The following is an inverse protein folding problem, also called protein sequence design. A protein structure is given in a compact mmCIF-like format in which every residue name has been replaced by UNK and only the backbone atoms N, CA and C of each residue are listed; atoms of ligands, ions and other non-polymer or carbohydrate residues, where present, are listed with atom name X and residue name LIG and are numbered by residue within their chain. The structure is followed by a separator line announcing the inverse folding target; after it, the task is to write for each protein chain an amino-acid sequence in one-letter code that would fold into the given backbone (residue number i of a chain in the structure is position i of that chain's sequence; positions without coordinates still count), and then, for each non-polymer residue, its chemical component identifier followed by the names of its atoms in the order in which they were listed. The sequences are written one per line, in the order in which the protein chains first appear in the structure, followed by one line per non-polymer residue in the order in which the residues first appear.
data_IF_412544476398
#
_entry.id   IF_412544476398
#
_cell.length_a   1.000
_cell.length_b   1.000
_cell.length_c   1.000
_cell.angle_alpha   90.00
_cell.angle_beta   90.00
_cell.angle_gamma   90.00
#
_symmetry.space_group_name_H-M   'P 1'
#
loop_
_entity.id
_entity.type
_entity.pdbx_description
1 polymer ?
#
# COMPACT_ATOMS: atom_id res chain seq x y z
N UNK A 1 20.02 13.88 -12.05
CA UNK A 1 20.64 14.40 -11.24
C UNK A 1 22.06 15.17 -11.17
N UNK A 2 21.85 16.72 -10.77
CA UNK A 2 22.82 17.74 -10.99
C UNK A 2 24.32 17.49 -10.44
N UNK A 3 25.63 17.49 -10.90
CA UNK A 3 26.97 17.28 -10.39
C UNK A 3 26.88 17.62 -9.11
N UNK A 4 27.79 17.18 -8.17
CA UNK A 4 27.61 18.17 -6.77
C UNK A 4 26.81 18.34 -6.18
N UNK A 5 25.48 17.18 -5.90
CA UNK A 5 24.52 17.33 -4.96
C UNK A 5 24.93 17.44 -3.56
N UNK A 6 25.65 16.03 -3.73
CA UNK A 6 26.51 14.75 -2.82
C UNK A 6 27.18 16.44 -1.37
N UNK A 7 27.68 17.92 -2.51
CA UNK A 7 28.12 19.28 -1.41
C UNK A 7 26.87 19.75 -0.83
N UNK A 8 25.80 19.45 -1.12
CA UNK A 8 24.40 20.55 -0.41
C UNK A 8 24.27 20.01 1.06
N UNK A 9 24.85 19.77 1.93
CA UNK A 9 24.67 18.98 3.10
C UNK A 9 23.87 20.26 3.86
N UNK A 10 23.46 21.19 3.91
CA UNK A 10 22.34 21.98 4.58
C UNK A 10 21.21 21.86 2.88
N UNK A 11 21.33 20.83 2.42
CA UNK A 11 19.98 21.06 1.67
C UNK A 11 18.50 20.53 2.26
N UNK A 12 17.73 21.22 2.71
CA UNK A 12 16.35 20.54 3.57
C UNK A 12 15.49 20.24 2.39
N UNK A 13 14.94 20.57 1.23
CA UNK A 13 13.88 19.97 0.10
C UNK A 13 14.79 20.18 -1.18
N UNK A 14 14.07 18.01 -0.98
CA UNK A 14 14.54 17.65 -2.27
C UNK A 14 13.95 17.04 -2.34
N UNK A 15 12.71 16.91 -3.51
CA UNK A 15 11.72 16.25 -4.02
C UNK A 15 11.69 15.28 -4.56
N UNK A 16 12.99 15.12 -5.64
CA UNK A 16 13.59 13.70 -6.61
C UNK A 16 14.71 13.81 -6.19
N UNK A 17 15.16 12.26 -6.09
CA UNK A 17 16.74 11.65 -6.11
C UNK A 17 16.52 10.67 -6.84
N UNK A 18 17.39 11.11 -8.20
CA UNK A 18 17.41 9.89 -9.18
C UNK A 18 18.53 9.43 -9.54
N UNK A 19 18.48 8.24 -9.15
CA UNK A 19 19.62 7.13 -9.09
C UNK A 19 19.88 6.86 -10.74
N UNK A 20 20.80 7.42 -11.41
CA UNK A 20 21.05 6.78 -12.53
C UNK A 20 22.06 5.75 -12.75
N UNK A 21 22.36 4.94 -14.50
CA UNK A 21 23.17 4.00 -14.41
C UNK A 21 24.58 4.51 -14.63
N UNK A 22 25.88 3.68 -14.80
CA UNK A 22 26.67 3.59 -14.77
C UNK A 22 26.88 4.91 -14.44
N UNK A 23 28.13 5.72 -15.01
CA UNK A 23 28.32 6.97 -14.25
C UNK A 23 27.22 7.81 -14.07
N UNK A 24 26.10 7.86 -13.91
CA UNK A 24 25.12 8.58 -13.45
C UNK A 24 24.85 8.70 -11.98
N UNK A 25 24.43 9.40 -11.14
CA UNK A 25 24.39 9.47 -9.95
C UNK A 25 24.25 8.14 -9.28
N UNK A 26 24.79 8.56 -8.05
CA UNK A 26 24.97 6.89 -7.23
C UNK A 26 24.27 7.76 -6.03
N UNK A 27 23.20 6.15 -5.33
CA UNK A 27 22.99 6.31 -3.80
C UNK A 27 23.47 6.55 -2.79
N UNK A 28 24.84 6.48 -2.85
CA UNK A 28 25.85 6.92 -1.64
C UNK A 28 26.06 8.51 -1.67
N UNK A 29 25.77 9.21 -2.50
CA UNK A 29 25.83 10.63 -2.67
C UNK A 29 24.59 10.89 -1.68
N UNK A 30 24.00 10.55 -1.54
CA UNK A 30 22.76 10.94 -0.47
C UNK A 30 23.21 10.98 0.33
N UNK A 31 24.09 10.48 1.00
CA UNK A 31 24.73 10.19 2.30
C UNK A 31 24.61 11.39 3.21
N UNK A 32 25.53 12.53 2.31
CA UNK A 32 25.75 14.05 3.04
C UNK A 32 24.45 14.45 2.60
N UNK A 33 23.25 14.02 2.62
CA UNK A 33 21.71 15.07 2.60
C UNK A 33 20.91 14.71 4.10
N UNK A 34 21.73 14.93 5.07
CA UNK A 34 21.39 14.27 6.35
C UNK A 34 19.74 15.61 6.86
N UNK A 35 19.60 17.10 6.34
CA UNK A 35 19.08 17.41 6.73
C UNK A 35 17.57 17.81 6.02
N UNK A 36 17.57 16.58 5.44
CA UNK A 36 16.01 16.64 3.80
C UNK A 36 14.92 16.56 5.45
N UNK A 37 13.85 17.06 4.65
CA UNK A 37 12.44 17.63 5.46
C UNK A 37 11.32 17.56 4.49
N UNK A 38 9.87 16.60 4.90
CA UNK A 38 8.97 16.40 4.26
C UNK A 38 9.18 15.72 3.06
N UNK A 39 8.39 16.04 1.71
CA UNK A 39 8.26 14.61 0.79
C UNK A 39 9.63 14.11 0.13
N UNK A 40 10.17 13.47 0.01
CA UNK A 40 11.06 13.08 -0.64
C UNK A 40 11.08 11.30 -1.74
N UNK A 41 11.81 11.71 -2.76
CA UNK A 41 11.17 10.25 -3.27
C UNK A 41 12.77 9.88 -3.77
N UNK A 42 13.14 8.75 -4.04
CA UNK A 42 13.96 7.82 -4.45
C UNK A 42 14.09 6.95 -5.69
N UNK A 43 14.32 7.87 -6.83
CA UNK A 43 13.98 6.94 -7.89
C UNK A 43 14.86 6.31 -8.17
N UNK A 44 14.61 5.27 -9.49
CA UNK A 44 16.07 4.57 -9.87
C UNK A 44 16.90 3.51 -9.39
N UNK A 45 15.96 3.13 -8.28
CA UNK A 45 16.51 1.63 -7.73
C UNK A 45 16.77 0.77 -7.64
N UNK A 46 16.48 0.38 -9.42
CA UNK A 46 16.80 -0.63 -10.10
C UNK A 46 18.03 -0.73 -10.75
N UNK A 47 18.75 0.24 -10.16
CA UNK A 47 19.76 0.76 -10.45
C UNK A 47 21.15 0.67 -9.06
N UNK A 48 20.45 0.05 -8.14
CA UNK A 48 21.00 0.25 -6.92
C UNK A 48 21.81 -1.43 -6.45
N UNK A 49 22.35 -1.52 -6.44
CA UNK A 49 23.05 -2.74 -5.45
C UNK A 49 22.85 -3.12 -3.90
N UNK A 50 22.63 -4.31 -3.36
CA UNK A 50 22.19 -4.66 -2.04
C UNK A 50 23.15 -4.03 -1.03
N UNK A 51 24.33 -3.83 -1.43
CA UNK A 51 25.46 -3.09 -0.72
C UNK A 51 25.69 -2.02 -0.49
N UNK A 52 25.09 -0.83 -1.31
CA UNK A 52 25.16 0.19 -1.56
C UNK A 52 24.14 0.95 -0.80
N UNK A 53 23.04 0.38 -1.12
CA UNK A 53 21.58 0.41 -0.52
C UNK A 53 21.86 1.39 1.04
N UNK A 54 22.36 0.49 1.86
CA UNK A 54 22.72 1.43 3.60
C UNK A 54 23.23 2.37 2.90
N UNK A 55 24.17 3.08 1.98
CA UNK A 55 24.68 4.32 2.30
C UNK A 55 23.65 5.41 2.07
N UNK A 56 22.66 5.27 1.52
CA UNK A 56 21.66 6.05 1.37
C UNK A 56 21.55 6.90 2.78
N UNK A 57 21.76 5.94 3.55
CA UNK A 57 21.10 6.74 5.91
C UNK A 57 20.08 7.51 5.72
N UNK A 58 18.88 6.71 5.07
CA UNK A 58 17.59 7.09 5.25
C UNK A 58 16.98 7.36 6.91
N UNK A 59 17.99 6.53 7.39
CA UNK A 59 17.66 6.25 9.06
C UNK A 59 17.88 7.77 9.71
N UNK A 60 19.28 8.74 9.37
CA UNK A 60 19.67 10.15 9.82
C UNK A 60 18.65 10.71 9.24
N UNK A 61 17.61 10.61 8.38
CA UNK A 61 17.17 11.70 7.66
C UNK A 61 15.73 12.00 8.42
N UNK A 62 15.98 12.96 9.64
CA UNK A 62 15.00 12.73 10.59
C UNK A 62 13.73 13.37 10.13
N UNK A 63 14.16 14.61 8.91
CA UNK A 63 12.63 15.16 8.84
C UNK A 63 12.00 15.06 7.71
N UNK A 64 12.07 13.25 7.29
CA UNK A 64 11.40 12.70 6.62
C UNK A 64 10.22 12.90 6.97
N UNK A 65 8.75 13.21 6.42
CA UNK A 65 8.05 12.82 6.97
C UNK A 65 7.03 11.70 5.67
N UNK A 66 7.17 11.96 4.21
CA UNK A 66 6.85 10.98 3.27
C UNK A 66 7.95 10.53 2.19
N UNK A 67 7.99 9.54 2.29
CA UNK A 67 8.99 8.52 1.31
C UNK A 67 8.74 8.19 0.25
N UNK A 68 9.00 7.86 -1.17
CA UNK A 68 8.26 7.30 -2.27
C UNK A 68 10.22 6.78 -2.40
N UNK A 69 9.30 4.61 -2.34
CA UNK A 69 10.47 4.64 -2.70
C UNK A 69 10.38 3.79 -4.39
N UNK A 70 11.18 3.86 -5.47
CA UNK A 70 10.62 3.54 -6.66
C UNK A 70 11.27 3.01 -7.61
N UNK A 71 11.35 1.65 -7.88
CA UNK A 71 11.69 0.77 -9.18
C UNK A 71 11.18 1.21 -10.36
N UNK A 72 12.08 0.75 -11.58
CA UNK A 72 11.41 0.47 -12.98
C UNK A 72 10.28 -0.56 -13.20
N UNK A 73 9.54 0.63 -13.74
CA UNK A 73 8.58 0.02 -14.36
C UNK A 73 8.25 -0.99 -15.30
N UNK A 74 9.33 -0.95 -15.82
CA UNK A 74 10.02 -2.07 -16.96
C UNK A 74 10.42 -3.46 -15.77
N UNK A 75 9.31 -4.56 -15.80
CA UNK A 75 9.35 -5.73 -15.21
C UNK A 75 9.95 -6.78 -16.10
N UNK A 76 10.09 -6.67 -16.83
CA UNK A 76 11.04 -7.54 -17.67
C UNK A 76 12.20 -8.76 -17.09
N UNK A 77 11.14 -9.92 -16.92
CA UNK A 77 11.60 -10.64 -15.98
C UNK A 77 13.14 -11.17 -15.92
N UNK A 78 13.61 -11.24 -16.78
CA UNK A 78 15.19 -11.97 -17.54
C UNK A 78 16.41 -10.43 -16.96
N UNK A 79 15.90 -9.56 -16.63
CA UNK A 79 16.44 -7.98 -16.36
C UNK A 79 16.55 -7.73 -15.03
N UNK A 80 15.33 -7.98 -13.84
CA UNK A 80 15.98 -7.98 -12.81
C UNK A 80 15.76 -8.79 -11.66
N UNK A 81 17.24 -8.86 -10.60
CA UNK A 81 17.55 -9.79 -9.61
C UNK A 81 16.23 -9.64 -8.87
N UNK A 82 15.49 -10.41 -8.10
CA UNK A 82 14.32 -10.33 -7.06
C UNK A 82 15.27 -10.18 -5.84
N UNK A 83 16.43 -10.59 -5.53
CA UNK A 83 16.96 -11.01 -4.32
C UNK A 83 18.06 -9.68 -3.91
N UNK A 84 18.42 -9.17 -4.99
CA UNK A 84 19.24 -7.69 -5.10
C UNK A 84 18.40 -6.92 -4.62
N UNK A 85 17.18 -6.86 -4.87
CA UNK A 85 15.88 -6.37 -4.60
C UNK A 85 15.50 -6.03 -3.13
N UNK A 86 15.23 -7.31 -2.82
CA UNK A 86 14.78 -7.72 -1.54
C UNK A 86 16.07 -6.95 -0.41
N UNK A 87 17.11 -7.55 -0.95
CA UNK A 87 18.70 -6.66 -0.22
C UNK A 87 18.29 -5.15 -0.40
N UNK A 88 18.27 -4.50 -1.06
CA UNK A 88 17.92 -3.45 -1.38
C UNK A 88 16.83 -2.69 -0.54
N UNK A 89 15.62 -3.36 -0.55
CA UNK A 89 14.92 -2.75 0.42
C UNK A 89 15.42 -2.89 1.59
N UNK A 90 15.46 -4.34 2.29
CA UNK A 90 16.09 -4.42 3.91
C UNK A 90 17.07 -3.09 3.95
N UNK A 91 18.02 -2.80 3.51
CA UNK A 91 19.14 -1.88 3.49
C UNK A 91 18.68 -0.16 3.53
N UNK A 92 17.36 -0.13 2.89
CA UNK A 92 17.09 1.41 3.05
C UNK A 92 16.63 1.74 3.97
N UNK A 93 16.48 1.32 5.28
CA UNK A 93 15.66 1.55 6.60
C UNK A 93 15.53 2.89 6.59
N UNK A 94 14.14 3.47 6.41
CA UNK A 94 14.13 4.91 7.06
C UNK A 94 14.06 5.37 8.04
N UNK A 95 13.66 6.37 8.39
CA UNK A 95 13.93 7.16 9.91
C UNK A 95 12.26 6.49 10.64
N UNK A 96 12.23 6.01 12.04
CA UNK A 96 10.94 5.95 12.86
C UNK A 96 9.80 6.44 12.77
N UNK A 97 9.85 8.23 12.43
CA UNK A 97 9.20 9.12 12.41
C UNK A 97 8.26 9.71 11.02
N UNK A 98 8.91 8.26 10.43
CA UNK A 98 8.07 8.50 8.80
C UNK A 98 6.18 8.51 9.26
N UNK A 99 5.54 8.92 8.45
CA UNK A 99 4.42 8.72 8.41
C UNK A 99 3.55 8.67 7.17
N UNK A 100 4.26 8.62 6.17
CA UNK A 100 3.46 8.21 4.99
C UNK A 100 5.09 7.25 4.12
N UNK A 101 4.64 6.22 3.46
CA UNK A 101 5.78 5.37 2.94
C UNK A 101 4.72 5.01 1.24
N UNK A 102 5.00 4.87 0.46
CA UNK A 102 4.98 4.40 -0.73
C UNK A 102 5.86 3.82 -1.84
N UNK A 103 5.83 2.52 -1.75
CA UNK A 103 6.84 1.69 -2.46
C UNK A 103 6.22 1.53 -3.99
N UNK A 104 6.79 1.76 -5.15
CA UNK A 104 6.52 1.53 -6.28
C UNK A 104 7.53 0.72 -7.59
N UNK A 105 7.05 -0.17 -8.08
CA UNK A 105 7.48 -1.07 -9.07
C UNK A 105 8.40 -2.50 -8.59
N UNK A 106 8.22 -2.76 -7.33
CA UNK A 106 9.07 -3.61 -6.51
C UNK A 106 9.21 -4.85 -6.93
N UNK A 107 10.57 -5.24 -7.13
CA UNK A 107 10.49 -7.21 -8.36
C UNK A 107 10.79 -8.03 -7.16
N UNK A 108 11.21 -8.09 -6.08
CA UNK A 108 11.41 -8.93 -4.97
C UNK A 108 9.98 -9.11 -4.82
N UNK A 109 10.11 -10.60 -4.25
CA UNK A 109 9.09 -11.59 -3.44
C UNK A 109 8.60 -11.40 -2.61
N UNK A 110 9.09 -11.04 -1.32
CA UNK A 110 9.02 -10.41 -0.23
C UNK A 110 9.70 -8.95 0.52
N UNK A 111 8.69 -8.73 0.93
CA UNK A 111 8.71 -7.21 1.83
C UNK A 111 9.65 -7.47 2.95
N UNK A 112 10.67 -6.56 3.21
CA UNK A 112 10.96 -5.74 4.29
C UNK A 112 10.33 -5.95 5.53
N UNK A 113 10.85 -7.00 6.31
CA UNK A 113 10.20 -6.84 8.08
C UNK A 113 10.40 -5.15 8.91
N UNK A 114 11.07 -4.58 8.31
CA UNK A 114 11.17 -2.85 8.71
C UNK A 114 9.53 -1.99 8.30
N UNK A 115 9.10 -2.47 7.61
CA UNK A 115 7.39 -1.90 6.46
C UNK A 115 6.37 -2.30 7.98
N UNK A 116 6.24 -3.19 8.17
CA UNK A 116 5.28 -3.72 9.56
C UNK A 116 6.17 -3.65 10.75
N UNK A 117 7.74 -3.11 11.11
CA UNK A 117 7.92 -3.38 12.49
C UNK A 117 7.40 -2.03 13.41
N UNK A 118 6.56 -2.64 14.42
CA UNK A 118 6.16 -1.76 15.57
C UNK A 118 6.64 -0.43 15.97
N UNK A 119 7.97 -0.26 15.90
CA UNK A 119 8.90 0.66 16.55
C UNK A 119 8.34 2.53 15.32
N UNK A 120 7.65 2.02 13.73
CA UNK A 120 6.70 2.87 13.03
C UNK A 120 5.93 3.44 13.92
N UNK A 121 5.48 3.90 14.59
CA UNK A 121 4.60 4.56 15.52
C UNK A 121 3.67 5.64 15.08
N UNK A 122 4.39 6.10 14.32
CA UNK A 122 4.07 7.33 13.45
C UNK A 122 2.97 7.46 11.79
N UNK A 123 3.14 6.28 11.71
CA UNK A 123 2.55 5.82 10.28
C UNK A 123 1.56 5.41 10.35
N UNK A 124 0.81 6.61 9.12
CA UNK A 124 -0.51 6.90 8.71
C UNK A 124 -0.76 6.59 7.63
N UNK A 125 -0.06 6.41 6.48
CA UNK A 125 -0.47 5.70 5.17
C UNK A 125 0.91 4.74 4.42
N UNK A 126 0.25 4.20 3.82
CA UNK A 126 1.15 3.04 3.28
C UNK A 126 0.36 2.62 1.95
N UNK A 127 1.42 2.81 1.34
CA UNK A 127 0.95 2.53 -0.46
C UNK A 127 1.90 1.48 -1.32
N UNK A 128 1.33 0.58 -1.81
CA UNK A 128 2.22 -0.44 -2.26
C UNK A 128 1.50 -0.48 -3.69
N UNK A 129 2.09 -0.06 -4.58
CA UNK A 129 2.24 -0.02 -6.39
C UNK A 129 2.89 -0.82 -7.04
N UNK A 130 2.41 -1.67 -7.84
CA UNK A 130 3.03 -2.52 -9.20
C UNK A 130 3.75 -3.57 -8.42
N UNK A 131 3.58 -4.23 -7.37
CA UNK A 131 4.50 -4.77 -6.83
C UNK A 131 4.52 -6.59 -7.69
N UNK A 132 4.42 -6.46 -8.66
CA UNK A 132 3.87 -7.50 -9.16
C UNK A 132 4.25 -9.08 -8.63
N UNK A 133 5.54 -9.01 -8.74
CA UNK A 133 6.24 -10.38 -8.10
C UNK A 133 6.19 -10.85 -6.57
N UNK A 134 5.66 -9.90 -5.53
CA UNK A 134 5.12 -9.99 -4.41
C UNK A 134 3.90 -10.92 -3.82
N UNK A 135 4.50 -12.10 -3.23
CA UNK A 135 3.39 -13.28 -2.99
C UNK A 135 2.13 -12.77 -1.88
N UNK A 136 2.75 -12.41 -0.76
CA UNK A 136 2.06 -11.69 0.60
C UNK A 136 2.64 -10.03 0.73
N UNK A 137 1.09 -9.49 1.20
CA UNK A 137 1.30 -8.23 1.92
C UNK A 137 2.39 -8.00 3.03
N UNK A 138 2.84 -6.88 3.77
CA UNK A 138 3.40 -7.35 5.33
C UNK A 138 2.76 -7.08 6.31
N UNK A 139 2.69 -7.45 7.20
CA UNK A 139 2.69 -8.12 8.29
C UNK A 139 1.73 -6.30 9.08
N UNK A 140 1.16 -5.56 8.18
CA UNK A 140 0.52 -4.27 8.45
C UNK A 140 -0.12 -4.00 10.51
N UNK A 141 -0.96 -5.43 10.45
CA UNK A 141 -1.16 -4.95 11.72
C UNK A 141 -0.67 -4.63 12.82
N UNK A 142 0.56 -4.24 12.78
CA UNK A 142 1.25 -3.87 13.91
C UNK A 142 1.23 -2.28 13.84
N UNK A 143 1.21 -1.80 12.61
CA UNK A 143 1.00 -0.35 12.04
C UNK A 143 -1.00 0.35 13.03
N UNK A 144 -0.09 0.60 14.15
CA UNK A 144 -1.83 1.49 15.24
C UNK A 144 -2.22 2.52 14.78
N UNK A 145 -1.64 3.39 14.55
CA UNK A 145 -1.77 4.61 13.30
C UNK A 145 -2.15 4.77 12.14
N UNK A 146 -2.00 3.48 11.80
CA UNK A 146 -2.36 3.40 9.93
C UNK A 146 -3.73 3.83 9.63
N UNK A 147 -4.19 5.18 9.03
CA UNK A 147 -5.13 5.49 8.42
C UNK A 147 -5.74 5.31 7.54
N UNK A 148 -4.61 4.56 6.14
CA UNK A 148 -4.89 4.66 5.04
C UNK A 148 -3.46 3.40 4.55
N UNK A 149 -4.82 2.48 3.59
CA UNK A 149 -3.51 1.35 3.46
C UNK A 149 -4.30 1.40 1.56
N UNK A 150 -3.22 1.72 0.48
CA UNK A 150 -3.45 1.48 -0.67
C UNK A 150 -2.53 0.35 -1.26
N UNK A 151 -3.42 -0.87 -1.72
CA UNK A 151 -2.26 -2.07 -2.81
C UNK A 151 -2.96 -2.21 -3.96
N UNK A 152 -2.33 -2.12 -4.93
CA UNK A 152 -2.00 -2.03 -6.36
C UNK A 152 -1.40 -2.50 -7.37
N UNK A 153 -1.53 -3.64 -8.27
CA UNK A 153 -1.12 -4.08 -9.25
C UNK A 153 -0.13 -5.39 -8.57
N UNK A 154 -0.91 -6.42 -7.99
CA UNK A 154 -0.47 -7.58 -7.09
C UNK A 154 -0.84 -9.29 -8.20
N UNK A 155 -0.02 -9.46 -8.89
CA UNK A 155 -0.27 -10.51 -9.92
C UNK A 155 -0.15 -12.04 -8.67
N UNK A 156 0.76 -12.11 -7.71
CA UNK A 156 1.04 -13.38 -7.22
C UNK A 156 0.28 -13.28 -5.54
N UNK A 157 -0.42 -12.61 -5.67
CA UNK A 157 -1.35 -12.67 -4.32
C UNK A 157 -2.44 -13.22 -4.71
N UNK A 158 -3.07 -14.52 -3.95
CA UNK A 158 -4.14 -15.23 -3.70
C UNK A 158 -5.04 -15.21 -2.74
N UNK A 159 -4.08 -15.15 -1.51
CA UNK A 159 -5.36 -15.02 -0.15
C UNK A 159 -4.76 -13.27 0.10
N UNK A 160 -5.74 -12.52 0.92
CA UNK A 160 -5.23 -12.06 1.72
C UNK A 160 -6.07 -11.71 3.45
N UNK A 161 -5.38 -11.44 4.46
CA UNK A 161 -6.13 -11.90 5.83
C UNK A 161 -5.12 -12.15 6.62
N UNK A 162 -4.09 -12.91 6.61
CA UNK A 162 -3.15 -13.08 7.63
C UNK A 162 -2.66 -12.14 8.09
N UNK A 163 -2.03 -11.05 7.05
CA UNK A 163 -1.29 -9.78 7.54
C UNK A 163 -2.48 -9.19 8.68
N UNK A 164 -3.91 -9.02 8.77
CA UNK A 164 -4.71 -8.62 9.80
C UNK A 164 -4.57 -9.02 11.25
N UNK A 165 -4.05 -10.82 10.54
CA UNK A 165 -4.73 -11.51 12.35
C UNK A 165 -4.08 -11.07 13.55
N UNK A 166 -3.43 -9.99 13.57
CA UNK A 166 -3.13 -9.59 15.21
C UNK A 166 -3.46 -8.26 16.18
N UNK A 167 -4.08 -7.11 15.44
CA UNK A 167 -5.19 -5.95 16.04
C UNK A 167 -6.11 -5.72 15.43
N UNK A 168 -6.94 -5.17 16.21
CA UNK A 168 -7.67 -4.27 15.36
C UNK A 168 -7.09 -2.99 14.54
N UNK A 169 -7.46 -2.62 13.72
CA UNK A 169 -7.51 -2.16 12.43
C UNK A 169 -7.89 -0.39 12.77
N UNK A 170 -7.58 -0.12 13.91
CA UNK A 170 -8.77 1.00 15.32
C UNK A 170 -8.71 2.54 14.43
N UNK A 171 -7.39 2.47 13.81
CA UNK A 171 -7.33 3.91 12.78
C UNK A 171 -7.33 3.67 11.43
N UNK A 172 -7.69 2.77 10.97
CA UNK A 172 -7.49 2.73 9.31
C UNK A 172 -9.30 3.17 9.10
N UNK A 173 -9.28 4.46 8.56
CA UNK A 173 -10.32 5.09 7.37
C UNK A 173 -10.64 4.17 5.97
N UNK A 174 -9.15 3.85 5.63
CA UNK A 174 -9.34 4.05 4.03
C UNK A 174 -8.71 2.83 3.71
N UNK A 175 -9.68 1.86 3.23
CA UNK A 175 -8.88 0.49 2.49
C UNK A 175 -9.22 0.82 1.08
N UNK A 176 -8.11 0.59 -0.08
CA UNK A 176 -8.12 0.29 -1.43
C UNK A 176 -7.31 -0.66 -1.59
N UNK A 177 -8.14 -1.77 -2.32
CA UNK A 177 -7.28 -2.52 -3.49
C UNK A 177 -7.79 -2.42 -4.90
N UNK A 178 -6.34 -2.69 -5.56
CA UNK A 178 -6.72 -2.21 -6.88
C UNK A 178 -6.06 -3.11 -8.04
N UNK A 179 -6.72 -3.82 -9.14
CA UNK A 179 -5.87 -4.85 -10.03
C UNK A 179 -5.19 -5.59 -8.91
N UNK A 180 -5.79 -6.20 -8.55
CA UNK A 180 -5.21 -7.85 -8.02
C UNK A 180 -5.63 -9.18 -8.50
N UNK A 181 -5.14 -9.69 -10.10
CA UNK A 181 -5.73 -10.36 -10.86
C UNK A 181 -6.13 -11.93 -10.30
N UNK A 182 -5.06 -12.11 -9.49
CA UNK A 182 -5.55 -13.56 -8.73
C UNK A 182 -5.68 -13.87 -7.74
N UNK A 183 -6.30 -12.70 -6.66
CA UNK A 183 -6.59 -12.62 -5.47
C UNK A 183 -7.77 -13.31 -5.39
N UNK A 184 -8.29 -14.30 -4.92
CA UNK A 184 -9.38 -15.55 -4.62
C UNK A 184 -10.00 -15.18 -3.11
N UNK A 185 -9.17 -15.27 -2.37
CA UNK A 185 -9.62 -15.23 -0.38
C UNK A 185 -9.57 -14.02 -0.17
N UNK A 186 -10.44 -13.41 0.44
CA UNK A 186 -10.47 -12.06 1.87
C UNK A 186 -10.69 -12.48 3.05
N UNK A 187 -10.13 -13.23 3.81
CA UNK A 187 -10.37 -13.50 5.20
C UNK A 187 -9.75 -12.73 6.05
N UNK A 188 -9.95 -12.00 6.49
CA UNK A 188 -9.47 -11.17 8.04
C UNK A 188 -9.85 -11.99 9.31
N UNK A 189 -10.53 -12.80 9.47
CA UNK A 189 -10.71 -13.50 10.77
C UNK A 189 -11.35 -14.96 10.66
N UNK A 190 -10.28 -15.67 11.11
CA UNK A 190 -10.84 -16.78 11.84
C UNK A 190 -11.86 -16.82 12.78
N UNK A 191 -13.60 -17.24 12.49
CA UNK A 191 -14.38 -17.48 13.12
C UNK A 191 -14.80 -16.57 14.73
N UNK A 192 -15.66 -15.98 14.74
CA UNK A 192 -16.19 -15.83 15.95
C UNK A 192 -16.11 -14.62 17.02
N UNK A 193 -15.47 -13.60 16.59
CA UNK A 193 -15.07 -12.21 17.79
C UNK A 193 -15.96 -11.06 16.65
N UNK A 194 -17.26 -10.82 17.66
CA UNK A 194 -17.79 -10.22 17.17
C UNK A 194 -17.55 -8.18 17.41
N UNK A 195 -16.36 -8.57 17.21
CA UNK A 195 -15.57 -7.42 17.07
C UNK A 195 -15.51 -7.19 15.70
N UNK A 196 -15.37 -6.20 15.05
CA UNK A 196 -15.28 -5.40 13.46
C UNK A 196 -13.68 -5.24 13.54
N UNK A 197 -13.24 -5.76 12.94
CA UNK A 197 -11.45 -5.72 12.15
C UNK A 197 -11.04 -4.38 11.95
N UNK A 198 -12.06 -3.76 11.49
CA UNK A 198 -11.85 -2.14 11.04
C UNK A 198 -13.49 -1.46 11.33
N UNK A 199 -12.95 -1.13 12.72
CA UNK A 199 -13.97 -0.02 13.27
C UNK A 199 -14.33 1.25 13.02
N UNK A 200 -13.53 1.68 12.85
CA UNK A 200 -13.53 3.32 12.01
C UNK A 200 -12.96 3.42 10.53
N UNK A 201 -13.61 2.01 9.68
CA UNK A 201 -13.33 1.71 8.29
C UNK A 201 -14.25 3.16 7.70
N UNK A 202 -14.25 3.83 7.30
CA UNK A 202 -15.10 5.28 6.54
C UNK A 202 -15.02 4.82 4.57
N UNK A 203 -14.17 4.45 4.09
CA UNK A 203 -13.88 4.20 2.78
C UNK A 203 -13.47 3.01 2.75
N UNK A 204 -14.22 2.20 1.47
CA UNK A 204 -13.51 0.79 1.17
C UNK A 204 -13.72 0.85 -0.55
N UNK A 205 -12.64 0.41 -1.71
CA UNK A 205 -12.33 0.53 -2.54
C UNK A 205 -12.02 -0.18 -3.35
N UNK A 206 -12.57 -1.58 -4.10
CA UNK A 206 -12.31 -2.62 -4.82
C UNK A 206 -12.04 -2.54 -5.99
N UNK A 207 -11.68 -2.48 -6.53
CA UNK A 207 -11.18 -2.44 -8.01
C UNK A 207 -10.51 -3.64 -9.31
N UNK A 208 -11.04 -4.41 -10.36
CA UNK A 208 -10.64 -4.98 -10.78
C UNK A 208 -9.42 -6.41 -10.00
N UNK A 209 -10.25 -6.63 -9.27
CA UNK A 209 -10.44 -7.83 -8.63
C UNK A 209 -10.89 -9.08 -9.22
N UNK A 210 -10.90 -9.73 -10.47
CA UNK A 210 -11.89 -10.90 -11.04
C UNK A 210 -11.69 -11.66 -10.42
N UNK A 211 -11.19 -12.32 -9.86
CA UNK A 211 -10.85 -13.67 -9.09
C UNK A 211 -11.76 -13.96 -7.47
N UNK A 212 -11.72 -12.44 -7.07
CA UNK A 212 -12.04 -12.07 -5.77
C UNK A 212 -13.33 -13.23 -5.20
N UNK A 213 -13.13 -13.87 -4.72
CA UNK A 213 -14.79 -15.02 -4.09
C UNK A 213 -15.49 -14.15 -2.78
N UNK A 214 -16.42 -14.53 -2.66
CA UNK A 214 -16.96 -14.81 -1.43
C UNK A 214 -17.88 -13.47 -1.13
N UNK A 215 -17.74 -12.59 -0.04
CA UNK A 215 -18.50 -11.64 0.24
C UNK A 215 -17.54 -10.63 1.58
N UNK A 216 -17.96 -9.10 1.32
CA UNK A 216 -17.25 -8.24 2.18
C UNK A 216 -17.55 -8.33 3.40
N UNK A 217 -16.53 -8.00 4.19
CA UNK A 217 -16.66 -8.30 5.73
C UNK A 217 -18.22 -7.73 6.44
N UNK A 218 -19.17 -8.22 6.81
CA UNK A 218 -20.45 -8.08 7.37
C UNK A 218 -20.68 -6.78 8.31
N UNK A 219 -19.14 -6.99 9.00
CA UNK A 219 -19.24 -5.29 10.28
C UNK A 219 -18.78 -4.64 10.01
N UNK A 220 -18.80 -3.88 9.04
CA UNK A 220 -18.85 -2.47 8.38
C UNK A 220 -19.29 -1.39 8.91
N UNK A 221 -19.36 -0.76 10.11
CA UNK A 221 -20.45 -0.06 10.67
C UNK A 221 -19.98 1.23 10.42
N UNK A 222 -19.12 2.08 10.44
CA UNK A 222 -18.77 3.14 10.02
C UNK A 222 -18.36 3.19 8.37
N UNK A 223 -18.68 2.42 7.76
CA UNK A 223 -18.65 2.53 6.63
C UNK A 223 -19.23 3.20 5.74
N UNK A 224 -18.55 4.66 5.08
CA UNK A 224 -19.53 5.81 4.27
C UNK A 224 -19.52 5.66 3.26
N UNK A 225 -18.26 5.25 2.48
CA UNK A 225 -18.61 5.03 0.56
C UNK A 225 -18.12 3.57 0.43
N UNK A 226 -18.73 2.71 -0.57
CA UNK A 226 -18.12 1.59 -0.95
C UNK A 226 -18.01 1.75 -2.57
N UNK A 227 -17.28 1.24 -2.71
CA UNK A 227 -16.76 1.31 -4.37
C UNK A 227 -16.06 0.19 -4.98
N UNK A 228 -17.02 -0.49 -5.50
CA UNK A 228 -17.15 -2.00 -6.31
C UNK A 228 -17.13 -2.01 -7.69
N UNK A 229 -15.82 -2.19 -8.39
CA UNK A 229 -15.40 -2.05 -9.67
C UNK A 229 -15.20 -3.68 -10.37
N UNK A 230 -15.39 -4.33 -11.28
CA UNK A 230 -15.29 -5.33 -12.17
C UNK A 230 -14.18 -6.52 -11.43
N UNK A 231 -15.24 -6.75 -10.15
CA UNK A 231 -14.91 -8.19 -9.06
C UNK A 231 -16.22 -9.46 -9.21
N UNK A 232 -15.90 -9.52 -10.62
CA UNK A 232 -17.20 -10.57 -11.59
C UNK A 232 -17.66 -11.55 -10.38
N UNK A 233 -17.07 -11.93 -9.59
CA UNK A 233 -16.93 -12.89 -8.62
C UNK A 233 -17.03 -12.63 -7.26
N UNK A 234 -17.61 -11.87 -6.99
CA UNK A 234 -17.46 -10.60 -5.31
C UNK A 234 -19.43 -10.90 -5.32
N UNK A 235 -19.77 -11.28 -4.24
CA UNK A 235 -21.06 -11.05 -3.37
C UNK A 235 -21.04 -9.68 -2.62
N UNK A 236 -21.37 -8.76 -2.80
CA UNK A 236 -21.82 -7.75 -2.22
C UNK A 236 -23.13 -7.76 -1.21
N UNK A 237 -22.86 -7.57 -0.22
CA UNK A 237 -24.29 -7.35 0.78
C UNK A 237 -23.86 -5.83 1.47
N UNK A 238 -24.99 -5.12 1.46
CA UNK A 238 -24.86 -3.99 1.81
C UNK A 238 -25.77 -3.49 3.53
N UNK A 239 -26.81 -4.41 3.21
CA UNK A 239 -27.51 -4.91 4.54
C UNK A 239 -26.98 -4.18 6.08
N UNK A 240 -25.51 -4.48 5.90
CA UNK A 240 -25.40 -4.70 7.45
C UNK A 240 -24.77 -3.40 7.56
N UNK A 241 -24.50 -2.48 6.31
CA UNK A 241 -23.58 -1.16 6.43
C UNK A 241 -24.54 0.16 7.11
N UNK A 242 -24.91 0.64 8.04
CA UNK A 242 -25.47 1.46 8.88
C UNK A 242 -25.25 3.00 8.04
N UNK A 243 -24.22 3.08 8.01
CA UNK A 243 -23.88 4.64 7.96
C UNK A 243 -23.43 4.61 6.47
N UNK A 244 -23.66 4.07 5.37
CA UNK A 244 -23.63 3.71 4.05
C UNK A 244 -23.98 5.12 3.44
N UNK A 245 -23.45 6.22 2.90
CA UNK A 245 -24.42 7.52 2.13
C UNK A 245 -23.57 7.36 0.51
N UNK A 246 -22.66 6.68 0.21
CA UNK A 246 -21.89 6.96 -1.47
C UNK A 246 -21.64 5.27 -1.78
N UNK A 247 -22.78 4.32 -2.60
CA UNK A 247 -22.47 3.20 -3.12
C UNK A 247 -22.36 3.44 -4.79
N UNK A 248 -20.70 2.63 -5.35
CA UNK A 248 -20.80 2.55 -6.79
C UNK A 248 -20.12 1.29 -6.97
N UNK A 249 -21.24 0.26 -7.73
CA UNK A 249 -21.18 -1.26 -7.58
C UNK A 249 -21.27 -1.06 -9.19
N UNK A 250 -20.21 -1.69 -9.90
CA UNK A 250 -20.04 -2.11 -11.33
C UNK A 250 -19.05 -3.58 -11.87
N UNK A 251 -19.91 -4.52 -11.83
CA UNK A 251 -19.45 -5.79 -12.31
C UNK A 251 -18.70 -6.58 -11.42
N UNK A 252 -19.71 -6.57 -10.56
CA UNK A 252 -20.05 -7.72 -9.71
C UNK A 252 -20.59 -8.79 -9.69
N UNK A 253 -20.18 -10.04 -8.89
CA UNK A 253 -21.39 -11.37 -9.18
C UNK A 253 -23.08 -10.25 -8.98
N UNK A 254 -23.41 -10.68 -7.44
CA UNK A 254 -24.06 -10.25 -7.25
C UNK A 254 -24.29 -8.87 -6.10
N UNK A 255 -25.64 -8.25 -5.62
CA UNK A 255 -26.07 -7.09 -4.90
C UNK A 255 -26.65 -6.94 -4.51
N UNK A 256 -26.48 -7.70 -3.04
CA UNK A 256 -27.80 -8.06 -2.20
C UNK A 256 -28.00 -6.77 -1.75
N UNK A 257 -29.38 -6.26 -1.29
CA UNK A 257 -29.62 -5.29 -0.57
C UNK A 257 -31.38 -5.75 -0.05
N UNK A 258 -31.05 -6.02 1.29
CA UNK A 258 -32.25 -6.62 1.81
C UNK A 258 -32.74 -5.11 3.23
N UNK A 259 -32.31 -3.94 2.90
CA UNK A 259 -32.73 -2.95 3.46
C UNK A 259 -33.40 -1.89 2.70
N UNK A 260 -34.62 -1.21 3.06
CA UNK A 260 -34.95 0.06 2.76
C UNK A 260 -34.20 1.14 3.02
N UNK A 261 -33.28 1.39 1.92
CA UNK A 261 -31.90 2.40 2.19
C UNK A 261 -33.20 3.83 1.26
N UNK A 262 -33.27 4.40 2.30
CA UNK A 262 -34.12 6.00 1.73
C UNK A 262 -32.48 6.96 2.12
N UNK A 263 -31.55 6.24 1.08
CA UNK A 263 -30.41 7.45 0.93
C UNK A 263 -31.27 9.01 0.25
N UNK A 264 -31.18 9.90 0.63
CA UNK A 264 -31.25 11.55 0.84
C UNK A 264 -29.68 11.90 0.14
N UNK A 265 -29.42 11.96 -1.63
CA UNK A 265 -28.80 12.35 -2.08
C UNK A 265 -27.61 11.94 -2.77
N UNK A 266 -27.82 10.03 -2.99
CA UNK A 266 -26.54 9.30 -3.97
C UNK A 266 -27.37 8.94 -4.80
N UNK A 267 -26.56 9.37 -6.17
CA UNK A 267 -27.25 8.44 -8.00
C UNK A 267 -26.72 7.10 -7.88
N UNK A 268 -28.05 6.60 -7.13
CA UNK A 268 -27.73 4.92 -7.78
C UNK A 268 -27.73 4.92 -9.34
N UNK A 269 -26.13 4.57 -9.40
CA UNK A 269 -26.39 4.01 -11.36
C UNK A 269 -26.46 2.27 -10.88
N UNK A 270 -28.07 2.04 -10.62
CA UNK A 270 -28.06 0.53 -11.53
C UNK A 270 -27.56 0.22 -12.64
N UNK A 271 -26.63 0.20 -13.01
CA UNK A 271 -26.48 -0.41 -14.63
C UNK A 271 -26.42 -1.50 -14.76
N UNK A 272 -27.45 -2.50 -15.10
CA UNK A 272 -27.27 -3.84 -14.79
C UNK A 272 -27.06 -3.91 -16.31
N UNK A 273 -25.85 -4.33 -16.89
CA UNK A 273 -25.79 -5.26 -18.35
C UNK A 273 -24.79 -6.23 -18.07
#
# INVERSE_FOLDING_TARGET
MPLGIDKLTNLQRLFDFIIGEGDGCHIRDLKYLSNLKGDFRLSGLKNVNGQDAGEAKLNEKQGIDRLVLEWSWDLKKDARNKEVEEWVLDSLHPSKKLEQLVIKNYGGAKFSTWIADSSFKNMLSLELRNCKSCKSLPSIARLTLLKSLYICGFDEVHTIGVEFQSNAFASLETLCFEGLPNWEEWDPCEVEEQASKFPNLRELSIRECPQLLGRLPTLLQSLQKLEIYECRRLVVSISSFSSLCQLNVKGCEELVDESSFFCRGGYLFKKFL
#
